data_IF_017688535695
#
_entry.id   IF_017688535695
#
_cell.length_a   1.000
_cell.length_b   1.000
_cell.length_c   1.000
_cell.angle_alpha   90.00
_cell.angle_beta   90.00
_cell.angle_gamma   90.00
#
_symmetry.space_group_name_H-M   'P 1'
#
loop_
_entity.id
_entity.type
_entity.pdbx_description
1 polymer ?
#
# COMPACT_ATOMS: atom_id res chain seq x y z
N UNK A 1 15.56 -19.16 37.06
CA UNK A 1 16.83 -19.87 36.38
C UNK A 1 16.14 -20.55 35.29
N UNK A 2 16.89 -19.75 34.18
CA UNK A 2 16.59 -20.18 32.93
C UNK A 2 17.21 -21.85 32.26
N UNK A 3 17.06 -22.59 31.45
CA UNK A 3 17.50 -23.92 30.96
C UNK A 3 18.53 -23.53 30.03
N UNK A 4 19.56 -23.90 29.81
CA UNK A 4 20.66 -23.37 28.55
C UNK A 4 20.30 -24.35 27.61
N UNK A 5 20.39 -23.72 26.68
CA UNK A 5 20.32 -24.71 25.13
C UNK A 5 19.88 -26.01 24.70
N UNK A 6 18.68 -25.71 24.36
CA UNK A 6 17.72 -26.97 24.18
C UNK A 6 18.54 -27.09 22.80
N UNK A 7 19.40 -27.71 22.38
CA UNK A 7 19.84 -27.86 20.88
C UNK A 7 18.53 -29.43 20.84
N UNK A 8 17.62 -28.52 19.47
CA UNK A 8 16.52 -29.46 19.28
C UNK A 8 17.31 -29.74 17.84
N UNK A 9 18.30 -31.24 18.12
CA UNK A 9 18.27 -31.66 16.86
C UNK A 9 17.16 -32.17 16.24
N UNK A 10 17.33 -31.15 14.85
CA UNK A 10 16.19 -31.86 13.89
C UNK A 10 16.39 -33.18 13.37
N UNK A 11 15.58 -34.24 14.05
CA UNK A 11 15.58 -35.51 13.81
C UNK A 11 14.67 -35.57 12.34
N UNK A 12 14.53 -35.02 11.96
CA UNK A 12 14.17 -34.99 10.39
C UNK A 12 15.20 -35.69 9.81
N UNK A 13 14.81 -36.94 9.05
CA UNK A 13 15.52 -37.81 8.28
C UNK A 13 16.52 -37.55 7.40
N UNK A 14 17.63 -37.73 6.99
CA UNK A 14 18.46 -37.40 6.18
C UNK A 14 17.91 -37.55 4.34
N UNK A 15 16.83 -36.45 3.59
CA UNK A 15 16.21 -36.65 2.16
C UNK A 15 14.77 -36.62 2.45
N UNK A 16 14.51 -36.21 3.60
CA UNK A 16 13.13 -36.55 3.78
C UNK A 16 12.13 -34.85 3.66
N UNK A 17 13.25 -33.68 3.69
CA UNK A 17 12.79 -32.49 3.89
C UNK A 17 13.29 -31.56 2.63
N UNK A 18 13.36 -31.82 1.61
CA UNK A 18 13.84 -30.56 1.04
C UNK A 18 14.02 -29.48 1.34
N UNK A 19 14.90 -28.72 1.84
CA UNK A 19 15.02 -27.05 2.14
C UNK A 19 14.71 -26.66 0.88
N UNK A 20 14.25 -25.47 1.33
CA UNK A 20 14.15 -23.86 0.07
C UNK A 20 15.25 -22.94 0.15
N UNK A 21 15.93 -23.00 -0.77
CA UNK A 21 17.16 -22.03 -0.81
C UNK A 21 16.51 -20.75 -1.87
N UNK A 22 16.29 -19.73 -1.64
CA UNK A 22 16.94 -18.53 -2.54
C UNK A 22 18.02 -17.78 -2.39
N UNK A 23 18.64 -17.47 -3.15
CA UNK A 23 19.90 -16.71 -3.17
C UNK A 23 20.29 -15.79 -4.41
N UNK A 24 20.90 -14.77 -3.86
CA UNK A 24 21.46 -13.48 -4.95
C UNK A 24 21.61 -14.27 -6.31
N UNK A 25 21.26 -14.20 -6.97
CA UNK A 25 20.32 -12.35 -7.48
C UNK A 25 18.83 -12.58 -7.09
N UNK A 26 18.34 -13.61 -7.10
CA UNK A 26 16.78 -13.42 -6.60
C UNK A 26 16.26 -12.83 -5.56
N UNK A 27 17.10 -13.12 -4.54
CA UNK A 27 16.88 -11.88 -3.26
C UNK A 27 17.88 -10.89 -3.41
N UNK A 28 17.30 -9.65 -3.42
CA UNK A 28 18.14 -8.60 -3.15
C UNK A 28 18.22 -7.65 -2.10
N UNK A 29 17.96 -8.52 -0.60
CA UNK A 29 18.15 -7.62 0.31
C UNK A 29 19.14 -8.66 1.37
N UNK A 30 19.34 -9.58 1.16
CA UNK A 30 19.94 -10.64 1.79
C UNK A 30 20.78 -11.66 0.93
N UNK A 31 21.77 -12.44 1.29
CA UNK A 31 22.87 -12.73 0.38
C UNK A 31 21.85 -14.73 0.09
N UNK A 32 21.43 -14.82 1.04
CA UNK A 32 20.85 -16.30 0.92
C UNK A 32 19.92 -16.20 2.25
N UNK A 33 18.68 -17.00 1.98
CA UNK A 33 17.85 -17.15 2.71
C UNK A 33 17.34 -18.25 2.75
N UNK A 34 17.14 -18.86 3.72
CA UNK A 34 17.14 -20.63 3.50
C UNK A 34 15.89 -20.69 4.59
N UNK A 35 14.73 -21.75 3.89
CA UNK A 35 13.68 -22.46 4.88
C UNK A 35 13.60 -23.73 5.20
N UNK A 36 13.69 -23.89 6.02
CA UNK A 36 13.47 -25.46 6.41
C UNK A 36 12.04 -25.75 7.19
N UNK A 37 12.00 -26.68 7.57
CA UNK A 37 10.47 -27.27 8.65
C UNK A 37 10.33 -26.50 9.36
N UNK A 38 11.08 -26.29 10.40
CA UNK A 38 10.68 -25.42 11.84
C UNK A 38 11.61 -23.99 11.80
N UNK A 39 12.41 -23.50 10.73
CA UNK A 39 13.52 -22.35 11.56
C UNK A 39 13.39 -21.71 9.55
N UNK A 40 13.44 -20.75 9.61
CA UNK A 40 13.74 -19.64 8.03
C UNK A 40 15.42 -19.29 8.86
N UNK A 41 16.61 -18.96 8.02
CA UNK A 41 17.61 -18.74 7.84
C UNK A 41 17.82 -17.35 7.04
N UNK A 42 18.27 -15.92 7.74
CA UNK A 42 18.48 -14.99 6.63
C UNK A 42 19.74 -14.24 6.88
N UNK A 43 21.01 -15.21 5.94
CA UNK A 43 22.05 -14.74 5.34
C UNK A 43 22.28 -13.13 5.06
N UNK A 44 23.10 -11.89 6.08
CA UNK A 44 23.43 -10.72 5.95
C UNK A 44 23.38 -10.85 4.05
N UNK A 45 23.76 -10.04 3.23
CA UNK A 45 24.27 -9.25 2.14
C UNK A 45 25.74 -9.04 2.34
N UNK A 46 26.44 -10.33 2.05
CA UNK A 46 27.91 -10.12 1.84
C UNK A 46 28.36 -10.72 0.17
N UNK A 47 27.42 -10.32 -0.51
CA UNK A 47 27.66 -10.37 -1.98
C UNK A 47 27.02 -11.84 -2.69
N UNK A 48 27.41 -12.64 -3.57
CA UNK A 48 26.66 -13.43 -4.34
C UNK A 48 27.18 -14.78 -3.38
N UNK A 49 26.42 -16.23 -2.94
CA UNK A 49 27.02 -16.93 -2.06
C UNK A 49 27.33 -18.00 -3.26
N UNK A 50 28.82 -18.47 -2.39
CA UNK A 50 29.83 -19.64 -3.22
C UNK A 50 28.36 -20.73 -3.57
N UNK A 51 28.42 -20.96 -4.58
CA UNK A 51 27.70 -22.19 -5.50
C UNK A 51 28.31 -23.60 -4.58
N UNK A 52 29.17 -23.62 -3.64
CA UNK A 52 29.58 -24.82 -2.92
C UNK A 52 28.74 -24.81 -1.48
N UNK A 53 28.84 -23.90 -1.13
CA UNK A 53 27.88 -23.50 -0.06
C UNK A 53 26.72 -23.91 -0.47
N UNK A 54 25.62 -22.67 -1.59
CA UNK A 54 24.14 -23.62 -1.72
C UNK A 54 24.19 -24.79 -1.89
N UNK A 55 25.35 -25.89 -2.77
CA UNK A 55 24.79 -27.24 -2.64
C UNK A 55 25.80 -28.29 -0.88
N UNK A 56 25.89 -27.36 -0.45
CA UNK A 56 26.35 -28.34 0.62
C UNK A 56 24.25 -28.09 2.10
N UNK A 57 23.98 -26.91 1.50
CA UNK A 57 23.27 -26.39 2.31
C UNK A 57 21.81 -27.53 1.73
N UNK A 58 21.67 -27.25 0.39
CA UNK A 58 20.78 -28.31 -0.42
C UNK A 58 21.05 -29.85 -0.03
N UNK A 59 22.25 -30.19 0.03
CA UNK A 59 22.69 -31.23 0.50
C UNK A 59 22.32 -31.69 1.99
N UNK A 60 21.53 -31.11 2.89
CA UNK A 60 21.54 -31.26 4.21
C UNK A 60 22.64 -30.95 5.10
N UNK A 61 23.31 -30.03 4.89
CA UNK A 61 24.30 -29.56 5.91
C UNK A 61 23.96 -28.88 6.99
N UNK A 62 24.67 -29.03 8.02
CA UNK A 62 24.47 -27.94 9.32
C UNK A 62 24.89 -26.65 9.20
N UNK A 63 23.39 -26.03 8.95
CA UNK A 63 23.25 -24.15 8.59
C UNK A 63 23.87 -23.74 9.69
N UNK A 64 23.83 -23.40 10.99
CA UNK A 64 24.26 -23.10 11.78
C UNK A 64 25.85 -22.51 12.02
N UNK A 65 26.66 -23.80 11.65
CA UNK A 65 28.04 -24.17 10.85
C UNK A 65 28.20 -23.40 9.60
N UNK A 66 27.36 -23.81 8.47
CA UNK A 66 27.84 -23.38 7.41
C UNK A 66 27.27 -21.14 6.86
N UNK A 67 26.24 -20.85 7.93
CA UNK A 67 25.84 -19.63 7.37
C UNK A 67 26.54 -18.50 8.48
N UNK A 68 27.13 -19.20 9.81
CA UNK A 68 27.17 -18.47 11.18
C UNK A 68 26.90 -17.93 11.84
N UNK A 69 27.80 -16.97 12.64
CA UNK A 69 26.54 -16.81 13.95
C UNK A 69 26.41 -15.08 13.02
N UNK A 70 26.55 -14.52 12.21
CA UNK A 70 25.56 -13.63 11.31
C UNK A 70 24.35 -13.85 10.86
N UNK A 71 24.43 -15.38 10.83
CA UNK A 71 22.64 -15.23 10.09
C UNK A 71 21.62 -15.10 10.89
N UNK A 72 20.64 -14.48 10.66
CA UNK A 72 19.57 -13.93 11.48
C UNK A 72 18.84 -15.49 11.18
N UNK A 73 18.42 -15.91 12.80
CA UNK A 73 17.38 -17.38 12.91
C UNK A 73 15.94 -16.70 12.89
N UNK A 74 14.68 -17.12 12.59
CA UNK A 74 13.51 -17.35 12.59
C UNK A 74 12.90 -18.51 13.21
N UNK A 75 12.67 -18.73 14.43
CA UNK A 75 11.50 -20.20 14.17
C UNK A 75 9.93 -19.70 13.85
N UNK A 76 9.99 -20.59 13.21
CA UNK A 76 8.38 -20.47 12.38
C UNK A 76 7.11 -20.34 13.46
N UNK A 77 7.34 -20.98 14.37
CA UNK A 77 6.34 -21.21 15.82
C UNK A 77 6.06 -19.40 16.54
N UNK A 78 7.45 -19.02 15.90
CA UNK A 78 7.31 -17.65 16.86
C UNK A 78 6.82 -16.30 16.01
N UNK A 79 6.61 -16.96 14.14
CA UNK A 79 5.93 -16.01 13.37
C UNK A 79 4.42 -15.83 14.13
N UNK A 80 4.26 -14.39 13.97
CA UNK A 80 2.84 -13.73 14.24
C UNK A 80 1.71 -13.90 13.01
N UNK A 81 2.19 -13.04 12.36
CA UNK A 81 1.93 -12.22 10.46
C UNK A 81 3.47 -12.26 9.75
N UNK A 82 2.70 -13.08 8.37
CA UNK A 82 3.39 -13.17 7.19
C UNK A 82 2.78 -11.85 6.05
N UNK A 83 3.26 -11.04 5.60
CA UNK A 83 2.93 -10.08 4.33
C UNK A 83 3.81 -10.26 3.16
N UNK A 84 3.40 -10.34 2.07
CA UNK A 84 4.09 -10.41 0.90
C UNK A 84 2.95 -9.04 0.05
N UNK A 85 4.18 -8.30 0.03
CA UNK A 85 4.04 -6.73 -0.81
C UNK A 85 3.81 -6.85 -2.14
N UNK A 86 3.17 -7.23 -2.78
CA UNK A 86 3.12 -7.27 -4.76
C UNK A 86 3.33 -6.54 -5.42
N UNK A 87 4.00 -5.20 -4.50
CA UNK A 87 4.00 -4.12 -5.75
C UNK A 87 5.69 -3.89 -5.87
N UNK A 88 6.16 -4.17 -4.45
CA UNK A 88 7.52 -3.91 -4.13
C UNK A 88 8.17 -5.35 -4.14
N UNK A 89 7.77 -7.01 -4.64
CA UNK A 89 8.05 -7.69 -3.81
C UNK A 89 8.81 -8.23 -2.97
N UNK A 90 8.24 -7.49 -1.57
CA UNK A 90 8.83 -7.40 -0.16
C UNK A 90 8.17 -8.71 0.57
N UNK A 91 8.74 -9.71 1.15
CA UNK A 91 8.24 -10.03 2.36
C UNK A 91 8.54 -9.77 3.50
N UNK A 92 7.55 -9.73 4.52
CA UNK A 92 7.44 -8.61 5.69
C UNK A 92 7.55 -10.15 6.29
N UNK A 93 7.57 -10.08 7.59
CA UNK A 93 7.18 -11.30 9.04
C UNK A 93 7.24 -10.67 10.15
N UNK A 94 6.12 -10.76 11.08
CA UNK A 94 6.46 -10.50 12.33
C UNK A 94 6.63 -11.45 13.47
N UNK A 95 7.72 -11.17 13.90
CA UNK A 95 7.97 -12.51 15.26
C UNK A 95 8.35 -12.39 16.17
N UNK A 96 8.24 -13.25 17.34
CA UNK A 96 8.65 -13.16 18.93
C UNK A 96 9.82 -13.81 18.95
N UNK A 97 10.59 -12.54 19.69
CA UNK A 97 12.48 -12.75 19.22
C UNK A 97 12.71 -12.93 20.57
N UNK A 98 12.64 -13.97 21.61
CA UNK A 98 13.31 -14.92 23.07
C UNK A 98 12.63 -13.93 24.18
N UNK A 99 11.64 -12.97 24.00
CA UNK A 99 10.99 -12.12 25.46
C UNK A 99 10.01 -11.60 24.75
N UNK A 100 9.83 -10.27 25.41
CA UNK A 100 8.70 -9.60 25.40
C UNK A 100 8.42 -9.20 23.59
N UNK A 101 8.97 -8.72 23.43
CA UNK A 101 9.04 -8.17 21.76
C UNK A 101 8.39 -8.62 20.53
N UNK A 102 8.12 -7.71 19.55
CA UNK A 102 7.84 -8.42 18.83
C UNK A 102 8.87 -7.49 17.75
N UNK A 103 9.63 -8.66 16.74
CA UNK A 103 10.92 -8.10 15.70
C UNK A 103 10.19 -8.57 14.47
N UNK A 104 10.77 -7.66 13.49
CA UNK A 104 10.22 -7.65 11.99
C UNK A 104 11.60 -8.17 11.12
N UNK A 105 11.05 -8.61 10.25
CA UNK A 105 12.06 -9.47 9.18
C UNK A 105 11.64 -8.37 7.63
N UNK A 106 12.17 -7.88 6.84
CA UNK A 106 12.43 -8.14 5.07
C UNK A 106 12.94 -8.54 4.53
N UNK A 107 12.12 -9.25 3.41
CA UNK A 107 13.13 -9.93 2.56
C UNK A 107 12.38 -9.45 1.27
N UNK A 108 12.91 -8.42 0.27
CA UNK A 108 13.65 -8.00 -1.24
C UNK A 108 14.12 -9.15 -1.78
N UNK A 109 12.70 -9.05 -2.92
CA UNK A 109 13.41 -10.28 -4.22
C UNK A 109 13.84 -9.30 -5.21
N UNK A 110 14.52 -9.53 -5.97
CA UNK A 110 14.40 -9.32 -7.70
C UNK A 110 13.16 -9.34 -8.52
N UNK A 111 12.28 -10.75 -8.11
CA UNK A 111 11.46 -10.91 -9.27
C UNK A 111 10.11 -10.89 -8.46
N UNK A 112 8.72 -11.15 -8.87
CA UNK A 112 7.92 -11.20 -8.32
C UNK A 112 7.37 -12.84 -8.29
N UNK A 113 7.61 -13.79 -8.95
CA UNK A 113 7.59 -14.86 -8.72
C UNK A 113 8.72 -15.76 -8.06
N UNK A 114 9.66 -15.02 -7.44
CA UNK A 114 10.69 -15.93 -6.68
C UNK A 114 10.20 -15.67 -4.97
N UNK A 115 9.29 -13.84 -5.23
CA UNK A 115 8.95 -13.49 -3.33
C UNK A 115 7.25 -14.48 -4.00
N UNK A 116 6.62 -14.38 -4.71
CA UNK A 116 5.87 -15.24 -4.64
C UNK A 116 6.09 -16.93 -4.47
N UNK A 117 6.73 -17.30 -4.85
CA UNK A 117 7.24 -19.23 -4.71
C UNK A 117 7.44 -19.04 -3.33
N UNK A 118 8.50 -17.69 -2.52
CA UNK A 118 8.90 -18.12 -1.37
C UNK A 118 7.65 -18.10 0.04
N UNK A 119 7.02 -17.25 -0.84
CA UNK A 119 5.57 -16.74 0.40
C UNK A 119 4.93 -17.87 0.55
N UNK A 120 5.19 -18.55 -1.08
CA UNK A 120 3.94 -20.03 -0.65
C UNK A 120 4.47 -20.97 -0.15
N UNK A 121 5.56 -21.22 -0.62
CA UNK A 121 6.53 -22.46 0.60
C UNK A 121 6.42 -21.86 2.17
N UNK A 122 6.57 -20.72 2.32
CA UNK A 122 6.70 -19.98 3.90
C UNK A 122 5.49 -20.16 4.31
N UNK A 123 4.00 -20.07 4.01
CA UNK A 123 2.59 -19.89 4.24
C UNK A 123 2.71 -21.77 4.72
N UNK A 124 2.75 -22.26 3.56
CA UNK A 124 2.79 -24.20 3.92
C UNK A 124 3.47 -24.72 4.84
N UNK A 125 4.72 -24.05 4.99
CA UNK A 125 5.50 -24.31 6.43
C UNK A 125 4.74 -24.21 7.86
N UNK A 126 4.33 -22.81 7.76
CA UNK A 126 3.68 -22.27 9.02
C UNK A 126 1.93 -23.27 9.39
N UNK A 127 1.74 -23.94 8.51
CA UNK A 127 0.73 -25.10 8.69
C UNK A 127 -0.67 -24.51 9.53
N UNK A 128 -1.56 -25.08 9.25
CA UNK A 128 -3.10 -24.68 9.54
C UNK A 128 -3.27 -23.32 11.07
N UNK A 129 -2.49 -23.08 11.99
CA UNK A 129 -2.62 -22.44 12.69
C UNK A 129 -2.50 -20.68 11.98
N UNK A 130 -2.59 -20.69 10.72
CA UNK A 130 -2.18 -19.79 9.99
C UNK A 130 -3.11 -19.36 8.76
N UNK A 131 -4.01 -18.21 9.32
CA UNK A 131 -5.10 -18.03 7.62
C UNK A 131 -4.61 -17.15 6.54
N UNK A 132 -4.80 -17.24 5.40
CA UNK A 132 -4.59 -15.88 4.72
C UNK A 132 -5.66 -15.34 4.56
N UNK A 133 -5.43 -14.04 5.12
CA UNK A 133 -6.64 -13.03 5.38
C UNK A 133 -7.16 -12.60 3.96
N UNK A 134 -8.47 -12.88 4.02
CA UNK A 134 -9.09 -12.32 2.95
C UNK A 134 -8.69 -10.56 2.36
N UNK A 135 -8.43 -10.55 1.27
CA UNK A 135 -7.63 -9.42 1.02
C UNK A 135 -8.88 -8.23 1.18
N UNK A 136 -9.14 -7.45 2.63
CA UNK A 136 -9.89 -6.59 2.70
C UNK A 136 -9.68 -5.10 2.15
N UNK A 137 -10.11 -4.56 1.30
CA UNK A 137 -10.16 -3.21 1.09
C UNK A 137 -11.36 -2.78 2.31
N UNK A 138 -10.79 -1.63 3.12
CA UNK A 138 -11.38 -0.87 3.39
C UNK A 138 -12.39 0.22 2.26
N UNK A 139 -13.35 0.21 1.89
CA UNK A 139 -13.94 0.99 1.17
C UNK A 139 -14.57 2.24 1.07
N UNK A 140 -14.32 2.51 2.87
CA UNK A 140 -14.44 3.67 3.15
C UNK A 140 -13.37 5.05 3.44
N UNK A 141 -12.46 4.22 4.02
CA UNK A 141 -10.86 4.55 3.36
C UNK A 141 -10.55 4.96 2.55
N UNK A 142 -11.17 4.09 0.88
CA UNK A 142 -10.92 4.41 -0.15
C UNK A 142 -11.85 5.59 -0.91
N UNK A 143 -13.08 5.42 -0.09
CA UNK A 143 -13.23 6.71 -1.15
C UNK A 143 -13.68 7.82 -0.18
N UNK A 144 -13.54 8.12 1.11
CA UNK A 144 -12.99 9.50 1.46
C UNK A 144 -13.08 10.55 0.92
N UNK A 145 -11.74 10.66 0.37
CA UNK A 145 -10.80 11.50 -0.48
C UNK A 145 -11.64 11.78 -1.62
N UNK A 146 -11.86 10.83 -2.66
CA UNK A 146 -13.03 11.33 -3.71
C UNK A 146 -13.89 12.32 -3.19
N UNK A 147 -15.29 11.42 -2.02
CA UNK A 147 -16.24 11.97 -1.32
C UNK A 147 -16.58 13.68 -1.12
N UNK A 148 -14.91 13.74 -0.62
CA UNK A 148 -14.17 15.07 0.32
C UNK A 148 -14.67 16.07 -0.91
N UNK A 149 -13.53 15.91 -2.06
CA UNK A 149 -13.31 16.55 -2.97
C UNK A 149 -14.83 16.53 -3.84
N UNK A 150 -15.68 16.12 -4.00
CA UNK A 150 -17.38 16.25 -4.49
C UNK A 150 -17.78 16.90 -3.64
N UNK A 151 -18.04 16.83 -2.36
CA UNK A 151 -18.48 17.47 -1.31
C UNK A 151 -18.18 18.86 -1.12
N UNK A 152 -16.50 19.16 -1.31
CA UNK A 152 -16.17 20.35 -1.68
C UNK A 152 -16.42 21.35 -2.74
N UNK A 153 -16.44 20.34 -3.64
CA UNK A 153 -16.97 21.07 -5.18
C UNK A 153 -17.94 21.82 -5.25
N UNK A 154 -19.15 20.74 -4.89
CA UNK A 154 -20.53 20.94 -4.74
C UNK A 154 -20.98 22.39 -3.54
N UNK A 155 -20.38 22.13 -2.50
CA UNK A 155 -20.32 23.22 -1.83
C UNK A 155 -20.18 24.35 -1.93
N UNK A 156 -18.37 24.17 -2.37
CA UNK A 156 -18.05 25.42 -3.43
C UNK A 156 -18.64 26.25 -4.64
N UNK A 157 -19.15 25.41 -5.15
CA UNK A 157 -19.82 25.64 -6.67
C UNK A 157 -21.64 26.59 -6.04
N UNK A 158 -22.01 25.68 -5.28
CA UNK A 158 -23.53 26.41 -4.12
C UNK A 158 -22.61 27.53 -3.73
N UNK A 159 -22.33 27.69 -3.18
CA UNK A 159 -22.26 29.16 -2.50
C UNK A 159 -21.36 30.20 -3.59
N UNK A 160 -20.44 30.23 -4.15
CA UNK A 160 -20.13 31.28 -5.28
C UNK A 160 -21.58 31.40 -6.54
N UNK A 161 -22.16 30.56 -6.78
CA UNK A 161 -23.66 30.85 -7.33
C UNK A 161 -24.45 31.44 -6.57
N UNK A 162 -25.00 31.12 -5.60
CA UNK A 162 -25.68 32.18 -4.60
C UNK A 162 -25.22 33.40 -4.43
N UNK A 163 -23.52 33.85 -4.11
CA UNK A 163 -23.14 34.98 -4.13
C UNK A 163 -22.69 35.84 -5.12
N UNK A 164 -22.72 35.55 -6.65
CA UNK A 164 -23.20 35.44 -7.77
C UNK A 164 -24.77 36.22 -7.86
N UNK A 165 -25.31 35.91 -7.52
CA UNK A 165 -26.82 35.73 -7.71
C UNK A 165 -27.51 36.92 -6.47
N UNK A 166 -26.83 37.28 -5.78
CA UNK A 166 -26.81 38.36 -4.63
C UNK A 166 -26.24 39.30 -5.76
N UNK A 167 -24.96 39.48 -6.15
CA UNK A 167 -24.16 40.44 -6.64
C UNK A 167 -25.07 41.28 -7.95
N UNK A 168 -25.50 40.32 -8.59
CA UNK A 168 -26.42 40.10 -10.14
C UNK A 168 -27.94 41.01 -9.68
N UNK A 169 -28.62 41.00 -8.31
CA UNK A 169 -29.91 40.97 -8.01
C UNK A 169 -29.56 42.89 -7.39
N UNK A 170 -28.32 43.36 -6.55
CA UNK A 170 -27.80 44.07 -5.95
C UNK A 170 -27.59 44.91 -7.25
N UNK A 171 -27.20 44.40 -8.01
CA UNK A 171 -26.64 45.49 -9.42
C UNK A 171 -27.90 45.67 -9.63
N UNK A 172 -28.58 44.98 -10.31
CA UNK A 172 -30.12 45.07 -10.98
C UNK A 172 -30.98 46.26 -10.06
N UNK A 173 -30.81 46.37 -8.89
CA UNK A 173 -31.76 47.23 -7.99
C UNK A 173 -31.12 48.30 -8.40
N UNK A 174 -29.07 48.40 -8.02
CA UNK A 174 -29.55 49.96 -8.35
C UNK A 174 -29.15 50.63 -9.59
N UNK A 175 -29.59 49.97 -10.54
CA UNK A 175 -29.34 50.11 -11.84
C UNK A 175 -31.46 50.61 -12.36
N UNK A 176 -32.18 50.11 -11.81
CA UNK A 176 -33.29 50.31 -11.37
C UNK A 176 -33.49 52.01 -11.04
N UNK A 177 -32.92 52.22 -9.60
CA UNK A 177 -32.83 53.64 -8.70
C UNK A 177 -32.83 54.28 -9.57
N UNK A 178 -31.36 54.19 -10.38
CA UNK A 178 -30.71 55.07 -11.53
C UNK A 178 -31.94 55.61 -12.21
N UNK A 179 -32.85 54.84 -12.96
CA UNK A 179 -33.63 54.67 -13.87
C UNK A 179 -34.81 55.83 -13.72
N UNK A 180 -34.88 55.61 -12.15
CA UNK A 180 -36.21 56.25 -12.09
C UNK A 180 -35.89 57.86 -11.55
N UNK A 181 -34.66 58.06 -11.40
CA UNK A 181 -34.04 59.35 -10.92
C UNK A 181 -33.53 60.26 -12.02
N UNK A 182 -34.09 59.97 -13.32
CA UNK A 182 -33.41 60.65 -14.50
C UNK A 182 -34.20 59.66 -15.78
N UNK A 183 -35.48 60.30 -16.26
CA UNK A 183 -36.18 59.35 -17.43
C UNK A 183 -35.52 59.78 -19.15
N UNK A 184 -34.57 60.54 -18.89
CA UNK A 184 -33.63 60.94 -20.06
C UNK A 184 -32.70 60.11 -20.74
N UNK A 185 -32.02 59.54 -19.94
CA UNK A 185 -30.47 58.83 -19.79
C UNK A 185 -31.53 57.71 -21.23
N UNK A 186 -30.73 57.34 -22.40
CA UNK A 186 -30.84 56.80 -23.31
C UNK A 186 -29.98 55.09 -22.88
N UNK A 187 -31.15 54.65 -23.40
CA UNK A 187 -30.33 52.67 -23.24
C UNK A 187 -29.03 52.78 -22.63
N UNK A 188 -28.36 52.59 -21.75
CA UNK A 188 -27.11 52.45 -21.49
C UNK A 188 -26.62 51.09 -21.60
N UNK A 189 -26.00 50.59 -22.65
CA UNK A 189 -25.76 49.69 -24.05
C UNK A 189 -24.93 49.12 -22.52
N UNK A 190 -24.97 47.56 -22.40
CA UNK A 190 -24.47 46.69 -21.24
C UNK A 190 -22.85 46.99 -21.47
N UNK A 191 -22.39 47.64 -20.80
CA UNK A 191 -20.97 47.44 -20.83
C UNK A 191 -20.28 46.16 -21.49
N UNK A 192 -19.19 45.85 -22.36
CA UNK A 192 -18.64 45.12 -22.23
C UNK A 192 -17.79 43.76 -21.20
N UNK A 193 -18.77 43.01 -20.30
CA UNK A 193 -18.03 42.26 -19.52
C UNK A 193 -16.73 42.15 -19.35
N UNK A 194 -15.81 42.62 -17.93
CA UNK A 194 -14.88 41.88 -17.97
C UNK A 194 -14.28 40.77 -18.16
N UNK A 195 -13.15 40.42 -17.84
CA UNK A 195 -12.60 39.53 -18.62
C UNK A 195 -12.91 38.67 -16.74
N UNK A 196 -12.53 39.32 -15.76
CA UNK A 196 -12.95 38.81 -14.32
C UNK A 196 -14.34 38.56 -14.44
N UNK A 197 -15.48 39.01 -14.85
CA UNK A 197 -17.28 39.07 -15.14
C UNK A 197 -17.29 37.59 -16.31
N UNK A 198 -16.51 37.88 -17.27
CA UNK A 198 -16.90 36.49 -17.74
C UNK A 198 -16.10 34.76 -17.00
N UNK A 199 -14.94 35.05 -16.39
CA UNK A 199 -14.50 34.11 -15.40
C UNK A 199 -15.94 33.68 -14.62
N UNK A 200 -16.24 34.88 -14.13
CA UNK A 200 -17.51 34.59 -12.77
C UNK A 200 -19.39 34.37 -13.25
N UNK A 201 -19.14 34.43 -14.99
CA UNK A 201 -20.42 33.23 -15.27
C UNK A 201 -20.78 32.28 -14.98
N UNK A 202 -22.00 32.42 -14.56
CA UNK A 202 -22.29 30.77 -13.84
C UNK A 202 -22.53 29.68 -14.68
N UNK A 203 -22.29 29.47 -16.26
CA UNK A 203 -22.19 28.71 -16.82
C UNK A 203 -20.80 28.29 -16.60
N UNK A 204 -19.54 28.82 -16.19
CA UNK A 204 -17.84 29.00 -16.11
C UNK A 204 -18.19 27.94 -14.95
N UNK A 205 -18.48 28.69 -14.11
CA UNK A 205 -18.44 27.78 -12.43
C UNK A 205 -19.50 26.79 -12.45
N UNK A 206 -20.10 26.15 -13.49
CA UNK A 206 -20.88 25.13 -13.44
C UNK A 206 -20.43 24.18 -14.15
N UNK A 207 -19.58 24.13 -15.29
CA UNK A 207 -18.71 23.53 -16.19
C UNK A 207 -17.66 23.03 -15.66
N UNK A 208 -16.34 24.24 -14.38
CA UNK A 208 -15.97 23.75 -13.53
C UNK A 208 -16.05 22.72 -12.39
N UNK A 209 -17.40 22.69 -12.13
CA UNK A 209 -18.06 22.12 -11.05
C UNK A 209 -18.14 20.81 -11.60
N UNK A 210 -18.86 20.61 -12.74
CA UNK A 210 -18.70 19.26 -13.47
C UNK A 210 -17.63 18.46 -13.92
N UNK A 211 -16.79 19.21 -14.43
CA UNK A 211 -15.12 18.55 -14.74
C UNK A 211 -14.59 18.44 -13.55
N UNK A 212 -14.55 18.85 -11.78
CA UNK A 212 -13.74 18.17 -10.77
C UNK A 212 -15.10 16.99 -10.61
N UNK A 213 -16.39 17.20 -10.50
CA UNK A 213 -17.17 15.94 -10.12
C UNK A 213 -17.04 14.99 -11.13
N UNK A 214 -16.31 14.90 -12.34
CA UNK A 214 -16.05 13.62 -13.20
C UNK A 214 -14.51 13.30 -13.08
N UNK A 215 -13.98 14.05 -13.03
CA UNK A 215 -12.07 13.67 -12.37
C UNK A 215 -12.53 12.80 -10.73
N UNK A 216 -13.45 13.22 -10.12
CA UNK A 216 -13.34 12.24 -8.82
C UNK A 216 -14.01 10.95 -8.95
N UNK A 217 -14.89 11.25 -9.98
CA UNK A 217 -15.96 10.05 -10.15
C UNK A 217 -14.40 9.05 -10.58
N UNK A 218 -13.66 9.49 -11.86
CA UNK A 218 -12.93 8.14 -12.16
C UNK A 218 -12.09 8.11 -11.55
N UNK A 219 -11.19 8.88 -10.39
CA UNK A 219 -10.67 8.78 -9.57
C UNK A 219 -11.08 7.77 -8.61
N UNK A 220 -12.63 7.90 -7.75
CA UNK A 220 -12.86 6.86 -6.92
C UNK A 220 -12.94 5.53 -7.82
N UNK A 221 -13.31 5.98 -9.37
CA UNK A 221 -13.50 4.23 -10.10
C UNK A 221 -12.14 3.19 -10.10
N UNK A 222 -11.28 4.38 -10.79
CA UNK A 222 -9.54 3.65 -10.35
C UNK A 222 -9.39 3.23 -8.84
N UNK A 223 -9.52 3.72 -8.01
CA UNK A 223 -9.37 3.25 -6.97
C UNK A 223 -9.94 2.12 -6.59
N UNK A 224 -11.00 2.32 -6.70
CA UNK A 224 -12.14 0.36 -6.63
C UNK A 224 -11.67 -0.33 -7.29
N UNK A 225 -10.97 -0.15 -8.65
CA UNK A 225 -10.82 -0.98 -9.40
C UNK A 225 -9.39 -1.50 -9.52
N UNK A 226 -8.47 -1.02 -8.61
CA UNK A 226 -6.90 -1.58 -8.59
C UNK A 226 -6.94 -3.31 -8.19
N UNK A 227 -6.26 -3.97 -8.62
CA UNK A 227 -5.55 -5.10 -7.91
C UNK A 227 -5.29 -4.91 -6.36
N UNK A 228 -5.00 -5.93 -5.79
CA UNK A 228 -4.44 -6.32 -4.71
C UNK A 228 -3.07 -5.96 -4.39
N UNK A 229 -2.87 -5.68 -3.58
CA UNK A 229 -1.25 -5.25 -3.82
C UNK A 229 -0.80 -6.13 -2.63
N UNK A 230 -1.02 -6.41 -1.48
CA UNK A 230 -0.69 -7.46 -0.45
C UNK A 230 -1.66 -8.63 -0.13
N UNK A 231 -0.43 -9.74 -0.38
CA UNK A 231 -1.19 -10.87 0.47
C UNK A 231 -0.67 -10.70 2.28
N UNK A 232 -1.76 -11.01 3.15
CA UNK A 232 -1.04 -11.32 4.60
C UNK A 232 -1.95 -12.30 5.35
N UNK A 233 -1.30 -13.14 6.07
CA UNK A 233 -0.69 -14.55 6.57
C UNK A 233 -1.14 -13.93 8.25
N UNK A 234 -2.15 -14.55 9.06
CA UNK A 234 -1.89 -14.41 10.60
C UNK A 234 -2.39 -15.45 11.12
N UNK A 235 -1.78 -15.59 12.15
CA UNK A 235 -1.73 -16.69 13.42
C UNK A 235 -3.59 -16.69 13.90
N UNK A 236 -4.75 -17.53 13.97
CA UNK A 236 -5.41 -17.42 14.71
C UNK A 236 -5.34 -17.45 16.05
#
# INVERSE_FOLDING_TARGET
MAAPGEIILDTTLPGATRRRVWAHPDVSSHSLVVLTATRLYLAPLSGAPKAELVAAIENGGNLDELLGPLAVVVELIAVRRLRLDLLRNVLTGEYVDGGLGTSGLAVVFATPEAADMCFTKFWRRLGDGYRLQPYQRDPWALARPPLLLLLGSLLGTAVLALTLSVFEDAGSARAAALREDDPRVPFLRPEPKGPLERLLDWRVVCAAGGLVAGASQVWLYRRFTQPPQALEVTRD
#
